data_IF_029648481086
#
_entry.id   IF_029648481086
#
_cell.length_a   1.000
_cell.length_b   1.000
_cell.length_c   1.000
_cell.angle_alpha   90.00
_cell.angle_beta   90.00
_cell.angle_gamma   90.00
#
_symmetry.space_group_name_H-M   'P 1'
#
loop_
_entity.id
_entity.type
_entity.pdbx_description
1 polymer ?
#
# COMPACT_ATOMS: atom_id res chain seq x y z
N UNK A 1 14.01 9.09 7.65
CA UNK A 1 14.32 8.83 6.60
C UNK A 1 14.80 7.24 6.65
N UNK A 2 14.69 6.31 6.17
CA UNK A 2 14.95 5.39 6.11
C UNK A 2 14.75 4.56 4.51
N UNK A 3 16.06 4.03 3.84
CA UNK A 3 15.65 3.21 2.59
C UNK A 3 16.26 1.89 2.36
N UNK A 4 15.97 0.87 1.18
CA UNK A 4 16.58 -0.32 1.52
C UNK A 4 17.99 0.61 0.83
N UNK A 5 19.30 -0.24 1.19
CA UNK A 5 20.79 -0.35 0.51
C UNK A 5 20.79 -0.76 -0.93
N UNK A 6 20.77 -0.10 -1.78
CA UNK A 6 20.94 -0.55 -3.35
C UNK A 6 22.39 -0.75 -3.85
N UNK A 7 23.15 -0.85 -2.81
CA UNK A 7 24.63 -1.00 -3.38
C UNK A 7 24.80 -2.34 -2.78
N UNK A 8 23.99 -3.44 -2.30
CA UNK A 8 23.80 -5.08 -2.17
C UNK A 8 22.50 -5.45 -2.51
N UNK A 9 21.36 -4.72 -3.36
CA UNK A 9 20.50 -5.41 -3.72
C UNK A 9 20.56 -6.07 -5.06
N UNK A 10 20.34 -7.06 -5.35
CA UNK A 10 19.76 -7.38 -6.96
C UNK A 10 19.35 -7.50 -7.27
N UNK A 11 18.80 -6.89 -8.84
CA UNK A 11 17.91 -6.57 -9.35
C UNK A 11 16.49 -6.91 -9.13
N UNK A 12 16.48 -8.31 -8.90
CA UNK A 12 15.14 -9.18 -8.94
C UNK A 12 14.58 -8.64 -7.30
N UNK A 13 15.51 -8.45 -5.91
CA UNK A 13 14.75 -7.32 -4.75
C UNK A 13 14.41 -5.91 -5.00
N UNK A 14 14.95 -5.21 -6.16
CA UNK A 14 14.33 -3.25 -5.97
C UNK A 14 12.92 -2.91 -6.50
N UNK A 15 12.16 -4.15 -6.74
CA UNK A 15 10.51 -3.91 -6.78
C UNK A 15 9.99 -4.21 -5.40
N UNK A 16 9.52 -3.54 -4.85
CA UNK A 16 8.35 -3.94 -3.57
C UNK A 16 9.40 -3.72 -2.03
N UNK A 17 10.85 -3.61 -2.17
CA UNK A 17 11.61 -3.92 -0.97
C UNK A 17 11.04 -2.47 -0.11
N UNK A 18 10.75 -1.74 -0.90
CA UNK A 18 10.67 -0.66 0.07
C UNK A 18 8.94 -0.80 0.86
N UNK A 19 8.28 -1.27 0.32
CA UNK A 19 7.03 -1.85 0.37
C UNK A 19 7.13 -2.49 1.68
N UNK A 20 7.69 -3.81 1.71
CA UNK A 20 7.90 -4.56 2.66
C UNK A 20 8.84 -4.18 4.05
N UNK A 21 9.73 -3.26 3.57
CA UNK A 21 10.40 -2.78 4.85
C UNK A 21 9.55 -1.76 5.29
N UNK A 22 8.86 -0.68 4.81
CA UNK A 22 7.82 0.09 5.50
C UNK A 22 6.85 -0.18 6.13
N UNK A 23 6.59 -1.85 5.83
CA UNK A 23 5.86 -2.54 7.11
C UNK A 23 6.55 -3.32 8.07
N UNK A 24 7.66 -3.80 7.91
CA UNK A 24 8.41 -4.23 8.73
C UNK A 24 8.66 -3.13 10.00
N UNK A 25 9.19 -1.98 9.19
CA UNK A 25 9.27 -0.76 10.45
C UNK A 25 8.17 -0.32 11.36
N UNK A 26 6.90 -0.10 10.04
CA UNK A 26 5.85 0.44 11.34
C UNK A 26 5.88 -0.80 12.01
N UNK A 27 6.14 -1.88 11.97
CA UNK A 27 5.54 -2.78 13.24
C UNK A 27 7.05 -2.78 14.17
N UNK A 28 8.06 -2.58 13.66
CA UNK A 28 9.20 -2.37 14.82
C UNK A 28 9.09 -1.36 15.51
N UNK A 29 7.95 -0.24 14.84
CA UNK A 29 8.07 1.32 16.30
C UNK A 29 6.42 1.08 16.64
N UNK A 30 5.84 0.03 16.29
CA UNK A 30 4.60 0.39 16.67
C UNK A 30 3.81 1.40 15.97
N UNK A 31 4.04 1.69 15.15
CA UNK A 31 3.16 2.88 13.91
C UNK A 31 1.83 3.25 14.37
N UNK A 32 1.18 4.08 14.46
CA UNK A 32 0.04 4.08 14.68
C UNK A 32 -0.95 4.11 12.86
N UNK A 33 -0.32 4.59 12.16
CA UNK A 33 -1.27 4.16 10.88
C UNK A 33 0.32 4.10 9.84
N UNK A 34 0.51 3.29 8.71
CA UNK A 34 1.00 3.08 7.33
C UNK A 34 0.24 3.79 6.24
N UNK A 35 0.88 4.56 5.41
CA UNK A 35 0.46 5.24 4.78
C UNK A 35 1.46 4.86 3.47
N UNK A 36 0.83 4.22 2.31
CA UNK A 36 2.13 4.17 0.98
C UNK A 36 1.46 5.19 0.16
N UNK A 37 2.14 5.86 -0.14
CA UNK A 37 2.08 6.99 -1.43
C UNK A 37 2.39 6.36 -3.24
N UNK A 38 1.77 5.94 -3.78
CA UNK A 38 1.48 5.98 -5.07
C UNK A 38 1.08 6.67 -6.14
N UNK A 39 1.08 6.44 -7.32
CA UNK A 39 0.56 7.37 -8.65
C UNK A 39 -0.78 6.81 -8.59
N UNK A 40 -1.75 5.83 -8.15
CA UNK A 40 -2.78 6.21 -8.26
C UNK A 40 -3.78 6.29 -7.37
N UNK A 41 -5.05 6.66 -7.25
CA UNK A 41 -5.48 7.20 -6.11
C UNK A 41 -6.11 5.85 -5.14
N UNK A 42 -6.13 4.64 -5.32
CA UNK A 42 -5.88 3.93 -4.47
C UNK A 42 -5.85 2.54 -5.40
N UNK A 43 -6.14 1.42 -4.61
CA UNK A 43 -7.21 0.48 -5.23
C UNK A 43 -8.24 0.18 -5.72
N UNK A 44 -8.23 -0.02 -7.41
CA UNK A 44 -9.26 0.46 -8.01
C UNK A 44 -10.14 -0.75 -8.61
N UNK A 45 -11.69 -0.89 -8.48
CA UNK A 45 -12.94 -1.73 -8.86
C UNK A 45 -12.25 -1.65 -10.66
N UNK A 46 -13.61 -2.84 -10.85
CA UNK A 46 -13.33 -2.94 -12.31
C UNK A 46 -14.07 -1.72 -13.50
N UNK A 47 -14.95 -1.14 -12.46
CA UNK A 47 -15.20 -0.14 -13.49
C UNK A 47 -14.70 1.62 -13.00
N UNK A 48 -13.28 1.42 -12.46
CA UNK A 48 -11.87 2.60 -12.52
C UNK A 48 -12.77 3.26 -11.18
N UNK A 49 -13.75 2.96 -10.43
CA UNK A 49 -13.34 3.73 -8.88
C UNK A 49 -12.65 3.10 -7.72
N UNK A 50 -12.38 4.19 -6.80
CA UNK A 50 -11.36 3.85 -5.66
C UNK A 50 -12.22 2.83 -4.62
N UNK A 51 -11.74 1.68 -4.00
CA UNK A 51 -12.16 0.85 -3.15
C UNK A 51 -11.82 1.72 -1.72
N UNK A 52 -13.26 2.11 -1.32
CA UNK A 52 -12.56 2.99 0.10
C UNK A 52 -11.80 1.94 0.88
N UNK A 53 -12.76 0.81 1.14
CA UNK A 53 -12.81 0.13 2.76
C UNK A 53 -12.50 -1.08 2.16
N UNK A 54 -10.90 -1.67 2.76
CA UNK A 54 -10.49 -2.70 2.30
C UNK A 54 -10.64 -3.85 3.47
N UNK A 55 -12.27 -4.83 3.71
CA UNK A 55 -12.18 -5.93 4.58
C UNK A 55 -11.60 -6.61 5.19
N UNK A 56 -11.40 -7.48 3.64
CA UNK A 56 -10.72 -8.48 3.46
C UNK A 56 -9.59 -8.39 2.48
N UNK A 57 -8.41 -8.06 3.25
CA UNK A 57 -7.45 -8.11 2.35
C UNK A 57 -6.60 -9.67 1.89
N UNK A 58 -6.92 -10.30 2.60
CA UNK A 58 -6.49 -11.81 1.97
C UNK A 58 -7.13 -12.24 0.53
N UNK A 59 -8.33 -11.84 0.16
CA UNK A 59 -9.15 -12.04 -0.90
C UNK A 59 -9.20 -11.13 -1.97
N UNK A 60 -8.87 -9.66 -1.55
CA UNK A 60 -8.73 -8.89 -2.52
C UNK A 60 -7.14 -8.87 -3.08
N UNK A 61 -6.49 -9.29 -1.87
CA UNK A 61 -4.75 -9.90 -2.67
C UNK A 61 -4.60 -10.71 -3.99
N UNK A 62 -5.36 -12.11 -3.68
CA UNK A 62 -5.69 -12.47 -4.48
C UNK A 62 -6.46 -12.65 -5.77
N UNK A 63 -7.54 -11.47 -5.71
CA UNK A 63 -7.99 -11.00 -7.30
C UNK A 63 -7.01 -9.82 -7.72
N UNK A 64 -5.74 -9.58 -7.06
CA UNK A 64 -5.18 -8.71 -8.40
C UNK A 64 -4.36 -9.40 -9.38
N UNK A 65 -4.32 -10.57 -9.28
CA UNK A 65 -3.55 -11.14 -10.36
C UNK A 65 -4.24 -11.43 -11.76
N UNK A 66 -3.85 -11.17 -12.54
CA UNK A 66 -4.20 -11.86 -14.29
C UNK A 66 -4.61 -10.72 -15.15
N UNK A 67 -4.61 -9.33 -15.20
CA UNK A 67 -5.47 -9.10 -16.14
C UNK A 67 -3.88 -8.35 -16.90
N UNK A 68 -3.51 -8.22 -18.21
CA UNK A 68 -2.16 -7.77 -19.16
C UNK A 68 -2.83 -7.07 -19.48
N UNK A 69 -3.12 -6.08 -18.90
CA UNK A 69 -3.59 -4.61 -19.24
C UNK A 69 -2.29 -3.43 -18.79
N UNK A 70 -2.47 -2.51 -19.23
CA UNK A 70 -1.40 -1.20 -19.04
C UNK A 70 -1.12 -0.72 -17.71
N UNK A 71 -1.78 -1.30 -16.51
CA UNK A 71 -1.74 -1.04 -15.37
C UNK A 71 -0.46 -2.38 -14.71
N UNK A 72 0.24 -2.04 -14.79
CA UNK A 72 1.63 -2.89 -14.31
C UNK A 72 1.40 -3.57 -13.11
N UNK A 73 1.27 -4.81 -13.26
CA UNK A 73 0.90 -5.96 -11.86
C UNK A 73 1.97 -6.45 -10.79
N UNK A 74 3.19 -5.48 -10.80
CA UNK A 74 4.04 -5.61 -9.60
C UNK A 74 4.04 -4.88 -8.60
N UNK A 75 3.66 -3.43 -8.62
CA UNK A 75 3.44 -2.73 -7.82
C UNK A 75 1.85 -2.44 -6.54
N UNK A 76 1.25 -3.15 -7.27
CA UNK A 76 0.01 -2.65 -6.30
C UNK A 76 -0.29 -4.05 -5.33
N UNK A 77 0.10 -5.65 -5.76
CA UNK A 77 0.15 -6.45 -4.92
C UNK A 77 1.22 -6.63 -3.88
N UNK A 78 2.39 -5.78 -4.03
CA UNK A 78 3.59 -5.56 -2.74
C UNK A 78 2.99 -4.98 -2.19
N UNK A 79 2.45 -3.62 -2.36
CA UNK A 79 1.33 -2.82 -1.50
C UNK A 79 0.55 -3.35 -0.38
N UNK A 80 -0.48 -4.04 -0.97
CA UNK A 80 -1.53 -4.93 -0.42
C UNK A 80 -0.57 -6.04 0.37
N UNK A 81 0.13 -6.69 0.17
CA UNK A 81 0.83 -7.48 0.95
C UNK A 81 2.25 -7.04 2.23
N UNK A 82 2.33 -5.74 1.73
CA UNK A 82 2.80 -5.06 3.30
C UNK A 82 1.69 -4.41 3.74
N UNK A 83 0.86 -3.97 3.52
CA UNK A 83 -0.58 -3.48 4.45
C UNK A 83 -1.16 -4.76 4.95
N UNK A 84 -1.19 -6.20 4.74
CA UNK A 84 -1.45 -7.29 5.14
C UNK A 84 -0.97 -7.67 5.89
N UNK A 85 0.47 -7.16 5.85
CA UNK A 85 1.45 -7.30 6.97
C UNK A 85 1.49 -6.42 8.29
N UNK A 86 1.59 -5.55 7.91
CA UNK A 86 1.05 -4.03 9.23
C UNK A 86 -0.24 -4.64 9.60
N UNK A 87 -1.53 -4.95 9.20
CA UNK A 87 -2.77 -4.86 9.87
C UNK A 87 -2.92 -6.84 10.46
N UNK A 88 -2.35 -7.20 10.64
CA UNK A 88 -2.10 -8.56 11.32
C UNK A 88 -1.38 -8.08 12.45
N UNK A 89 -0.53 -7.16 12.47
CA UNK A 89 -0.29 -6.25 13.59
C UNK A 89 -1.17 -5.67 14.08
N UNK A 90 -2.02 -5.30 14.10
CA UNK A 90 -3.60 -3.67 14.32
C UNK A 90 -2.57 -3.05 14.27
N UNK A 91 -1.98 -2.30 12.88
CA UNK A 91 -1.53 -1.32 13.13
C UNK A 91 -2.58 -0.96 11.13
N UNK A 92 -3.33 0.12 11.36
CA UNK A 92 -3.83 0.32 10.06
C UNK A 92 -3.04 0.68 9.06
N UNK A 93 -3.88 0.90 7.61
CA UNK A 93 -3.05 1.64 6.80
C UNK A 93 -4.05 1.42 5.33
N UNK A 94 -2.98 2.32 4.64
CA UNK A 94 -3.82 2.77 3.29
C UNK A 94 -2.84 3.05 2.48
N UNK A 95 -3.45 2.77 1.25
CA UNK A 95 -2.92 3.13 -0.21
C UNK A 95 -3.31 4.69 -0.91
N UNK A 96 -3.07 5.51 -0.88
CA UNK A 96 -3.29 7.20 -2.00
C UNK A 96 -2.35 7.56 -2.66
N UNK A 97 -2.91 8.44 -3.48
CA UNK A 97 -1.84 9.53 -4.46
C UNK A 97 -1.00 10.03 -4.14
N UNK A 98 0.31 10.01 -4.20
CA UNK A 98 1.58 10.81 -3.57
C UNK A 98 1.62 11.97 -4.28
N UNK A 99 1.41 12.34 -5.61
CA UNK A 99 0.44 13.42 -6.22
C UNK A 99 0.02 14.29 -5.60
N UNK A 100 -1.05 13.80 -4.87
CA UNK A 100 -2.35 15.09 -4.16
C UNK A 100 -1.63 14.72 -2.64
N UNK A 101 -0.21 15.49 -2.36
CA UNK A 101 -0.03 15.50 -1.00
C UNK A 101 -0.35 16.14 -0.29
N UNK A 102 -1.29 17.49 -0.89
CA UNK A 102 -2.02 18.68 0.04
C UNK A 102 -3.10 17.50 0.54
N UNK A 103 -3.80 16.38 0.24
CA UNK A 103 -4.83 15.37 1.29
C UNK A 103 -4.03 14.64 2.09
N UNK A 104 -2.70 14.63 2.48
CA UNK A 104 -2.21 13.65 3.83
C UNK A 104 -2.95 14.15 5.09
N UNK A 105 -3.45 15.64 5.79
CA UNK A 105 -4.14 15.80 6.31
C UNK A 105 -5.30 14.95 6.80
N UNK A 106 -5.81 15.03 5.18
CA UNK A 106 -7.39 14.31 5.60
C UNK A 106 -7.26 12.81 5.73
N UNK A 107 -6.33 12.21 5.02
CA UNK A 107 -5.82 11.09 5.13
C UNK A 107 -5.84 10.55 6.56
N UNK A 108 -4.92 10.98 7.38
CA UNK A 108 -4.56 10.78 8.71
C UNK A 108 -6.16 10.88 9.75
N UNK A 109 -6.75 11.84 9.21
CA UNK A 109 -7.78 12.44 9.97
C UNK A 109 -8.94 11.11 9.44
N UNK A 110 -8.98 10.52 8.57
CA UNK A 110 -9.77 9.31 8.29
C UNK A 110 -10.48 9.94 6.72
N UNK A 111 -10.24 11.09 6.58
CA UNK A 111 -11.00 11.40 5.34
C UNK A 111 -9.87 11.21 4.16
N UNK A 112 -10.54 11.95 2.86
CA UNK A 112 -9.44 11.68 1.88
C UNK A 112 -9.74 11.12 1.00
N UNK A 113 -9.38 10.60 -0.24
CA UNK A 113 -9.46 10.02 -1.48
C UNK A 113 -8.54 8.47 -1.16
N UNK A 114 -8.86 7.64 -1.15
CA UNK A 114 -7.57 6.59 -0.33
C UNK A 114 -8.53 4.87 -0.85
N UNK A 115 -7.95 3.95 -0.45
CA UNK A 115 -7.86 2.49 0.11
C UNK A 115 -7.80 2.56 1.21
N UNK A 116 -8.09 1.97 2.13
CA UNK A 116 -8.09 1.79 3.85
C UNK A 116 -8.37 0.68 4.11
N UNK A 117 -7.17 0.16 4.79
CA UNK A 117 -7.83 -1.21 5.50
C UNK A 117 -7.74 -1.02 6.91
N UNK A 118 -9.00 -1.39 7.41
CA UNK A 118 -9.18 -1.45 8.91
C UNK A 118 -9.42 -2.41 9.31
N UNK A 119 -9.15 -2.37 10.71
CA UNK A 119 -8.70 -3.63 11.86
C UNK A 119 -10.21 -3.58 12.63
#
# INVERSE_FOLDING_TARGET
>A
IVNENDSVATEELKFGDNDSLSASLSILINASLLIILTEVDGLMDSDGNVIADISDIDGVTQHVRNETGAYSVGGMSTKLEALAMASRSEIPGLIANGRKFEQLPELINGEGLCSRITI
#
